data_IF_645876879842
#
_entry.id   IF_645876879842
#
_cell.length_a   1.000
_cell.length_b   1.000
_cell.length_c   1.000
_cell.angle_alpha   90.00
_cell.angle_beta   90.00
_cell.angle_gamma   90.00
#
_symmetry.space_group_name_H-M   'P 1'
#
loop_
_entity.id
_entity.type
_entity.pdbx_description
1 polymer ?
#
# COMPACT_ATOMS: atom_id res chain seq x y z
N UNK A 1 9.15 30.34 -4.60
CA UNK A 1 10.62 29.71 -4.19
C UNK A 1 10.04 28.17 -4.28
N UNK A 2 10.70 27.52 -5.41
CA UNK A 2 9.99 25.79 -5.41
C UNK A 2 11.11 25.30 -3.81
N UNK A 3 10.11 24.08 -2.96
CA UNK A 3 10.38 23.60 -2.01
C UNK A 3 10.78 22.40 -2.39
N UNK A 4 12.16 22.17 -1.96
CA UNK A 4 13.19 21.02 -2.52
C UNK A 4 14.29 20.94 -1.55
N UNK A 5 14.14 19.86 -1.26
CA UNK A 5 15.59 18.93 -0.03
C UNK A 5 15.67 18.35 -1.62
N UNK A 6 17.30 18.07 -1.25
CA UNK A 6 18.16 16.94 -2.44
C UNK A 6 19.29 16.28 -1.68
N UNK A 7 19.55 15.12 -1.24
CA UNK A 7 20.47 13.83 -0.37
C UNK A 7 20.20 14.46 0.88
N UNK A 8 18.90 14.39 1.98
CA UNK A 8 18.88 14.55 3.19
C UNK A 8 18.74 13.24 3.51
N UNK A 9 19.36 13.08 4.68
CA UNK A 9 19.59 11.76 5.67
C UNK A 9 18.66 12.22 6.94
N UNK A 10 17.57 11.37 7.39
CA UNK A 10 17.06 11.69 8.62
C UNK A 10 17.46 10.19 9.73
N UNK A 11 18.32 10.19 10.65
CA UNK A 11 18.39 8.84 11.28
C UNK A 11 17.95 8.89 12.95
N UNK A 12 17.48 7.93 13.16
CA UNK A 12 17.04 7.89 14.81
C UNK A 12 16.13 8.72 15.64
N UNK A 13 15.18 8.88 14.43
CA UNK A 13 14.21 10.09 14.74
C UNK A 13 12.94 9.25 15.53
N UNK A 14 12.76 9.77 16.99
CA UNK A 14 11.79 9.34 17.59
C UNK A 14 10.28 10.39 17.84
N UNK A 15 9.17 10.36 17.27
CA UNK A 15 8.12 10.96 17.38
C UNK A 15 7.36 10.75 18.47
N UNK A 16 6.84 11.61 19.01
CA UNK A 16 5.94 11.43 20.18
C UNK A 16 4.92 11.91 20.49
N UNK A 17 4.63 13.67 19.51
CA UNK A 17 3.26 14.35 19.76
C UNK A 17 3.84 15.24 18.21
N UNK A 18 2.45 14.99 17.90
CA UNK A 18 2.20 16.52 16.50
C UNK A 18 0.96 16.73 16.25
N UNK A 19 1.02 17.59 15.58
CA UNK A 19 -0.30 17.90 14.94
C UNK A 19 -1.03 17.22 13.57
N UNK A 20 0.31 17.80 12.76
CA UNK A 20 -0.20 17.08 11.40
C UNK A 20 1.07 15.68 11.32
N UNK A 21 2.52 15.74 10.87
CA UNK A 21 3.23 15.06 10.64
C UNK A 21 4.62 14.86 11.18
N UNK A 22 4.99 13.72 11.68
CA UNK A 22 6.36 13.91 12.02
C UNK A 22 7.58 14.23 11.18
N UNK A 23 7.33 13.75 10.04
CA UNK A 23 8.22 13.47 8.69
C UNK A 23 7.39 13.56 7.28
N UNK A 24 7.86 15.02 6.96
CA UNK A 24 6.40 15.30 5.60
C UNK A 24 7.38 15.58 4.61
N UNK A 25 7.72 14.20 3.82
CA UNK A 25 8.92 14.87 2.72
C UNK A 25 8.25 15.33 1.13
N UNK A 26 8.20 16.88 1.13
CA UNK A 26 7.50 17.35 0.25
C UNK A 26 8.52 17.82 -1.20
N UNK A 27 7.98 17.40 -2.42
CA UNK A 27 8.61 17.32 -3.56
C UNK A 27 9.89 17.49 -3.43
N UNK A 28 10.77 16.45 -3.07
CA UNK A 28 12.44 16.45 -2.39
C UNK A 28 12.75 15.34 -3.52
N UNK A 29 13.95 15.33 -3.07
CA UNK A 29 15.21 14.12 -3.68
C UNK A 29 15.98 13.10 -2.95
N UNK A 30 15.95 12.23 -2.97
CA UNK A 30 17.49 11.49 -2.31
C UNK A 30 16.72 11.65 -0.94
N UNK A 31 16.03 11.02 -0.31
CA UNK A 31 15.94 11.40 0.97
C UNK A 31 15.67 10.58 2.12
N UNK A 32 16.39 9.82 2.96
CA UNK A 32 16.87 8.71 3.63
C UNK A 32 16.05 9.28 4.77
N UNK A 33 15.19 7.93 5.18
CA UNK A 33 14.67 8.34 6.83
C UNK A 33 14.87 6.69 7.33
N UNK A 34 16.05 6.82 8.14
CA UNK A 34 16.77 5.28 8.64
C UNK A 34 16.64 5.21 10.39
N UNK A 35 15.89 4.34 11.11
CA UNK A 35 15.58 4.26 12.50
C UNK A 35 14.53 4.91 12.48
N UNK A 36 13.25 4.89 12.26
CA UNK A 36 12.14 5.98 13.06
C UNK A 36 11.30 5.60 13.56
N UNK A 37 11.06 5.73 14.92
CA UNK A 37 10.38 5.23 15.91
C UNK A 37 8.83 6.72 16.25
N UNK A 38 7.40 5.67 16.19
CA UNK A 38 6.49 6.82 16.34
C UNK A 38 5.07 6.05 17.56
N UNK A 39 5.41 6.48 18.19
CA UNK A 39 4.54 6.56 19.07
C UNK A 39 2.94 6.99 19.45
N UNK A 40 3.07 7.79 18.54
CA UNK A 40 1.62 9.19 18.45
C UNK A 40 1.75 9.45 16.73
N UNK A 41 0.25 9.47 16.29
CA UNK A 41 0.18 9.77 15.06
C UNK A 41 -0.56 11.47 14.83
N UNK A 42 -0.86 12.01 14.34
CA UNK A 42 -0.95 13.73 14.10
C UNK A 42 -2.19 13.90 15.09
N UNK A 43 -2.60 14.87 15.14
CA UNK A 43 -4.22 15.13 15.59
C UNK A 43 -5.09 16.19 15.19
N UNK A 44 -4.40 16.06 13.88
CA UNK A 44 -5.31 17.11 12.65
C UNK A 44 -6.07 16.33 11.48
N UNK A 45 -6.17 16.93 10.66
CA UNK A 45 -7.15 15.53 9.61
C UNK A 45 -6.43 15.05 8.77
N UNK A 46 -5.25 15.62 8.36
CA UNK A 46 -4.41 14.42 7.54
C UNK A 46 -3.41 14.21 8.75
N UNK A 47 -3.58 12.67 9.02
CA UNK A 47 -3.35 11.89 9.90
C UNK A 47 -2.25 10.61 9.88
N UNK A 48 -0.93 11.05 8.89
CA UNK A 48 -0.05 10.16 9.21
C UNK A 48 1.08 10.85 10.06
N UNK A 49 1.93 10.02 11.00
CA UNK A 49 3.05 10.39 11.20
C UNK A 49 4.08 10.53 10.38
N UNK A 50 3.96 9.86 9.17
CA UNK A 50 4.99 9.99 7.68
C UNK A 50 4.57 10.23 6.75
N UNK A 51 4.80 10.96 5.77
CA UNK A 51 3.93 11.49 4.91
C UNK A 51 5.09 11.58 3.65
N UNK A 52 4.66 11.63 2.88
CA UNK A 52 5.66 11.40 1.49
C UNK A 52 4.35 12.45 0.48
N UNK A 53 4.99 13.49 0.26
CA UNK A 53 3.72 14.32 -0.93
C UNK A 53 4.66 15.12 -1.60
N UNK A 54 3.95 15.88 -2.74
CA UNK A 54 4.09 16.57 -3.82
C UNK A 54 3.16 17.65 -3.83
N UNK A 55 4.11 19.01 -4.02
CA UNK A 55 3.43 20.38 -4.07
C UNK A 55 2.45 20.24 -5.26
N UNK A 56 1.49 21.12 -5.07
CA UNK A 56 0.64 21.15 -6.21
C UNK A 56 -0.09 23.00 -6.21
N UNK A 57 -0.45 23.44 -7.53
CA UNK A 57 -0.73 24.56 -7.38
C UNK A 57 -1.90 25.13 -6.57
N UNK A 58 -2.71 24.57 -6.11
CA UNK A 58 -3.86 24.72 -4.99
C UNK A 58 -3.46 24.79 -3.61
N UNK A 59 -2.36 24.37 -2.93
CA UNK A 59 -1.94 23.85 -1.77
C UNK A 59 -1.29 25.33 -1.46
N UNK A 60 -1.56 25.51 -0.18
CA UNK A 60 -1.80 27.14 0.68
C UNK A 60 -1.40 26.57 1.90
N UNK A 61 -0.61 25.62 2.40
CA UNK A 61 -0.02 24.95 4.11
C UNK A 61 1.40 25.60 3.88
N UNK A 62 2.16 24.54 2.40
CA UNK A 62 3.25 24.46 2.37
C UNK A 62 4.66 26.16 2.85
N UNK A 63 4.86 26.03 3.25
CA UNK A 63 5.78 27.41 3.71
C UNK A 63 7.39 27.33 3.78
N UNK A 64 7.98 28.00 2.78
CA UNK A 64 9.66 27.91 3.12
C UNK A 64 10.13 29.19 4.00
N UNK A 65 10.75 29.16 4.99
CA UNK A 65 11.24 30.63 5.61
C UNK A 65 12.60 30.78 4.96
N UNK A 66 12.37 31.69 4.36
CA UNK A 66 13.34 32.59 3.62
C UNK A 66 14.68 33.47 4.15
N UNK A 67 14.48 33.55 6.03
CA UNK A 67 15.15 33.90 6.70
C UNK A 67 14.24 35.76 7.54
N UNK A 68 13.83 35.77 6.66
CA UNK A 68 12.77 37.08 7.23
C UNK A 68 11.09 36.73 7.33
N UNK A 69 10.59 35.88 6.16
CA UNK A 69 9.19 35.66 6.21
C UNK A 69 9.25 34.23 5.89
N UNK A 70 7.93 33.51 6.19
CA UNK A 70 7.35 32.93 5.17
C UNK A 70 6.91 32.58 3.96
N UNK A 71 7.59 32.14 2.84
CA UNK A 71 7.09 32.50 1.63
C UNK A 71 6.12 31.06 1.20
N UNK A 72 4.96 30.85 0.50
CA UNK A 72 4.38 29.91 -0.02
C UNK A 72 5.43 29.11 -0.88
N UNK A 73 5.39 27.70 -1.08
CA UNK A 73 6.28 26.85 -1.81
C UNK A 73 5.33 27.26 -3.50
N UNK A 74 6.30 27.01 -4.20
CA UNK A 74 5.49 27.13 -5.94
C UNK A 74 5.85 25.61 -6.23
N UNK A 75 4.38 25.17 -6.78
CA UNK A 75 4.02 24.30 -7.60
C UNK A 75 5.05 24.43 -9.09
N UNK A 76 6.10 23.55 -9.45
CA UNK A 76 6.74 23.60 -10.60
C UNK A 76 6.89 22.28 -11.14
N UNK A 77 5.93 21.78 -10.71
CA UNK A 77 5.89 19.79 -10.81
C UNK A 77 6.99 19.20 -10.36
N UNK A 78 7.63 18.99 -9.66
CA UNK A 78 8.75 18.64 -9.24
C UNK A 78 8.19 17.34 -8.60
N UNK A 79 8.57 16.34 -8.76
CA UNK A 79 7.78 14.59 -8.31
C UNK A 79 8.57 14.64 -6.74
N UNK A 80 7.92 14.19 -5.68
CA UNK A 80 9.23 13.36 -4.81
C UNK A 80 9.07 12.04 -5.11
N UNK A 81 10.84 12.02 -5.09
CA UNK A 81 11.92 10.83 -5.66
C UNK A 81 12.74 10.16 -4.86
N UNK A 82 13.22 8.95 -5.55
CA UNK A 82 14.34 8.21 -4.60
C UNK A 82 14.35 7.86 -2.90
N UNK A 83 12.93 8.31 -2.11
CA UNK A 83 12.78 8.75 -1.51
C UNK A 83 12.92 6.99 -0.62
N UNK A 84 13.29 6.57 0.60
CA UNK A 84 13.54 5.39 1.73
C UNK A 84 12.95 5.70 2.42
N UNK A 85 12.50 5.25 3.31
CA UNK A 85 11.99 4.57 4.45
C UNK A 85 12.50 3.21 4.96
N UNK A 86 13.60 3.26 6.03
CA UNK A 86 14.20 1.75 6.66
C UNK A 86 14.05 1.75 7.80
N UNK A 87 14.20 0.40 8.51
CA UNK A 87 14.15 0.10 9.65
C UNK A 87 13.19 0.96 10.35
N UNK A 88 12.09 0.98 10.67
CA UNK A 88 10.95 1.95 11.36
C UNK A 88 9.69 0.95 12.20
N UNK A 89 9.03 1.65 13.37
CA UNK A 89 8.12 1.10 13.83
C UNK A 89 7.42 2.65 14.44
N UNK A 90 6.10 2.33 13.41
CA UNK A 90 4.74 3.37 13.75
C UNK A 90 3.93 2.67 14.65
N UNK A 91 3.90 2.61 15.80
CA UNK A 91 3.04 1.86 16.78
C UNK A 91 2.12 3.08 17.85
N UNK A 92 1.42 4.10 17.07
CA UNK A 92 0.27 4.92 17.39
C UNK A 92 -0.77 4.72 18.64
N UNK A 93 -0.41 4.92 20.00
CA UNK A 93 -1.58 4.98 21.28
C UNK A 93 -2.76 6.14 20.26
N UNK A 94 -2.96 6.88 19.81
CA UNK A 94 -3.99 7.61 19.57
C UNK A 94 -4.41 7.13 18.03
N UNK A 95 -4.24 6.16 17.37
CA UNK A 95 -4.66 5.73 16.40
C UNK A 95 -4.79 6.66 15.28
N UNK A 96 -4.07 6.70 14.37
CA UNK A 96 -4.01 7.92 13.67
C UNK A 96 -4.60 6.93 12.29
N UNK A 97 -5.13 7.96 11.16
CA UNK A 97 -5.48 7.32 9.74
C UNK A 97 -4.93 6.24 9.46
N UNK A 98 -3.82 6.84 9.24
CA UNK A 98 -2.96 6.24 8.24
C UNK A 98 -1.20 6.17 8.79
N UNK A 99 -0.77 5.31 8.69
CA UNK A 99 0.64 5.00 9.12
C UNK A 99 2.21 5.93 8.11
N UNK A 100 1.92 5.18 6.91
CA UNK A 100 2.63 6.03 5.97
C UNK A 100 1.64 6.62 4.76
N UNK A 101 1.65 7.47 4.00
CA UNK A 101 1.02 8.27 3.18
C UNK A 101 2.21 8.88 2.45
N UNK A 102 1.71 8.12 0.93
CA UNK A 102 2.03 8.81 -0.43
C UNK A 102 1.21 9.55 -0.59
N UNK A 103 1.12 11.12 -0.13
CA UNK A 103 0.05 11.57 -1.12
C UNK A 103 0.63 12.78 -1.85
N UNK A 104 -0.34 13.43 -2.70
CA UNK A 104 -0.54 14.74 -3.83
C UNK A 104 0.78 14.10 -4.54
N UNK A 105 0.13 14.37 -6.00
CA UNK A 105 0.97 14.58 -7.07
C UNK A 105 1.69 13.60 -7.44
N UNK A 106 2.97 13.54 -7.82
CA UNK A 106 4.07 12.39 -8.64
C UNK A 106 4.86 11.57 -7.30
N UNK A 107 4.87 10.56 -7.50
CA UNK A 107 5.67 10.03 -6.96
C UNK A 107 6.74 9.24 -7.57
N UNK A 108 8.20 9.06 -7.47
CA UNK A 108 8.65 7.94 -8.17
C UNK A 108 9.85 7.05 -7.33
N UNK A 109 10.33 6.25 -7.67
CA UNK A 109 11.37 5.66 -7.27
C UNK A 109 11.02 5.44 -5.00
N UNK A 110 9.96 5.18 -4.64
CA UNK A 110 10.21 4.98 -3.43
C UNK A 110 10.19 3.56 -2.87
N UNK A 111 10.69 3.88 -1.84
CA UNK A 111 10.90 2.56 -0.98
C UNK A 111 10.52 2.60 0.59
N UNK A 112 9.49 1.96 0.97
CA UNK A 112 9.00 1.30 2.45
C UNK A 112 9.95 0.07 3.19
N UNK A 113 10.72 0.27 3.63
CA UNK A 113 11.19 -1.22 3.85
C UNK A 113 11.42 -2.11 5.37
N UNK A 114 11.77 -3.01 5.75
CA UNK A 114 12.40 -3.35 6.66
C UNK A 114 11.51 -2.58 7.96
N UNK A 115 9.95 -2.59 8.67
CA UNK A 115 9.66 -2.20 9.20
C UNK A 115 7.86 -2.55 9.75
N UNK A 116 7.70 -1.90 10.87
CA UNK A 116 6.44 -2.34 11.93
C UNK A 116 5.42 -0.98 11.25
N UNK A 117 3.81 -1.07 11.07
CA UNK A 117 2.93 -0.56 11.60
C UNK A 117 1.65 -1.08 11.91
N UNK A 118 1.01 -0.07 12.57
CA UNK A 118 -0.21 -0.70 13.88
C UNK A 118 -0.78 0.27 14.41
N UNK A 119 -2.38 -0.34 14.60
CA UNK A 119 -3.17 0.55 15.27
C UNK A 119 -3.43 1.63 14.74
N UNK A 120 -3.78 1.59 13.29
CA UNK A 120 -4.45 2.88 12.11
C UNK A 120 -5.64 2.92 12.42
N UNK A 121 -6.40 3.49 12.23
CA UNK A 121 -7.79 3.80 12.36
C UNK A 121 -8.39 3.70 10.33
N UNK A 122 -7.92 3.81 9.81
CA UNK A 122 -8.09 3.27 8.76
C UNK A 122 -6.41 2.37 7.78
N UNK A 123 -5.61 2.75 7.30
CA UNK A 123 -5.02 1.82 6.71
C UNK A 123 -3.52 1.70 7.34
N UNK A 124 -2.32 1.03 7.18
CA UNK A 124 -1.11 1.06 7.52
C UNK A 124 -0.49 2.18 6.35
N UNK A 125 -0.57 1.60 5.24
CA UNK A 125 -0.05 2.36 3.68
C UNK A 125 -0.83 2.61 2.52
N UNK A 126 -0.37 4.10 2.83
CA UNK A 126 -1.47 4.46 1.84
C UNK A 126 -0.92 5.30 0.51
N UNK A 127 -1.37 4.75 -0.34
CA UNK A 127 -1.41 6.11 -1.88
C UNK A 127 -2.85 6.67 -1.91
N UNK A 128 -2.74 7.91 -1.97
CA UNK A 128 -4.48 8.61 -1.89
C UNK A 128 -4.90 8.06 -3.96
N UNK A 129 -6.10 8.55 -3.96
CA UNK A 129 -6.40 8.57 -5.32
C UNK A 129 -6.00 8.95 -6.24
N UNK A 130 -5.87 8.51 -7.21
CA UNK A 130 -5.72 9.38 -8.76
C UNK A 130 -4.14 9.86 -8.53
N UNK A 131 -3.08 9.66 -7.58
CA UNK A 131 -1.89 9.89 -7.46
C UNK A 131 -0.87 8.95 -8.38
N UNK A 132 0.41 9.81 -9.04
CA UNK A 132 0.68 8.59 -10.08
C UNK A 132 2.19 8.36 -9.27
N UNK A 133 2.11 7.10 -8.89
CA UNK A 133 3.15 6.21 -8.07
C UNK A 133 4.20 5.74 -9.60
N UNK A 134 5.38 5.88 -9.29
CA UNK A 134 5.82 4.98 -10.39
C UNK A 134 7.01 4.52 -9.49
N UNK A 135 7.33 3.08 -9.36
CA UNK A 135 8.60 2.50 -8.92
C UNK A 135 8.37 2.55 -7.00
N UNK A 136 7.34 2.16 -6.74
CA UNK A 136 7.13 1.85 -5.64
C UNK A 136 7.62 0.41 -5.07
N UNK A 137 8.10 0.46 -3.92
CA UNK A 137 8.59 -1.02 -3.49
C UNK A 137 8.57 -1.25 -1.71
N UNK A 138 7.60 -1.91 -1.52
CA UNK A 138 7.30 -2.28 -0.33
C UNK A 138 8.27 -4.01 0.29
N UNK A 139 8.86 -3.26 1.15
CA UNK A 139 9.87 -4.67 1.68
C UNK A 139 10.14 -5.18 2.84
N UNK A 140 9.37 -6.72 3.09
CA UNK A 140 10.10 -6.75 4.56
C UNK A 140 9.31 -5.80 6.16
N UNK A 141 7.84 -5.62 5.48
CA UNK A 141 6.90 -4.67 6.03
C UNK A 141 5.49 -5.64 7.03
N UNK A 142 5.59 -5.33 8.36
CA UNK A 142 4.28 -5.91 8.75
C UNK A 142 3.35 -4.71 9.48
N UNK A 143 2.36 -5.24 8.97
CA UNK A 143 1.15 -4.03 9.18
C UNK A 143 0.07 -5.22 9.70
N UNK A 144 0.05 -4.51 11.02
CA UNK A 144 -0.54 -5.35 12.25
C UNK A 144 -1.75 -4.86 12.95
N UNK A 145 -2.65 -4.93 13.02
CA UNK A 145 -4.23 -4.93 14.08
C UNK A 145 -4.16 -3.56 13.50
N UNK A 146 -4.17 -3.10 12.18
CA UNK A 146 -4.84 -2.08 11.22
C UNK A 146 -6.14 -2.02 10.88
N UNK A 147 -7.13 -1.08 10.73
CA UNK A 147 -8.21 -1.47 9.49
C UNK A 147 -8.08 -1.66 8.43
N UNK A 148 -6.75 -1.59 7.83
CA UNK A 148 -6.37 -2.13 6.31
C UNK A 148 -4.77 -2.02 6.68
N UNK A 149 -4.28 -3.20 5.53
CA UNK A 149 -2.95 -3.30 5.58
C UNK A 149 -2.10 -2.28 4.02
N UNK A 150 -2.93 -2.23 3.43
CA UNK A 150 -1.63 -1.40 2.18
C UNK A 150 -3.34 -1.17 1.65
N UNK A 151 -3.24 0.51 1.25
CA UNK A 151 -4.40 1.32 0.36
C UNK A 151 -3.63 2.02 -0.52
N UNK A 152 -3.40 1.25 -2.08
CA UNK A 152 -2.70 1.86 -2.64
C UNK A 152 -3.86 2.43 -3.91
N UNK A 153 -4.63 3.91 -3.66
CA UNK A 153 -5.89 4.03 -4.05
C UNK A 153 -6.09 4.00 -5.45
N UNK A 154 -7.57 4.17 -5.76
CA UNK A 154 -7.81 3.98 -6.84
C UNK A 154 -7.15 4.90 -7.88
N UNK A 155 -7.14 4.32 -9.10
CA UNK A 155 -6.83 4.96 -10.51
C UNK A 155 -7.36 4.08 -11.47
N UNK A 156 -7.35 5.09 -12.98
CA UNK A 156 -7.88 4.03 -14.05
C UNK A 156 -6.11 3.72 -14.56
N UNK A 157 -5.51 4.32 -14.58
CA UNK A 157 -3.94 3.76 -15.38
C UNK A 157 -3.08 4.62 -14.94
N UNK A 158 -1.92 4.65 -15.10
CA UNK A 158 -0.58 5.51 -14.98
C UNK A 158 0.16 5.35 -14.35
N UNK A 159 -0.19 4.26 -12.84
CA UNK A 159 1.03 4.10 -12.15
C UNK A 159 1.59 2.87 -12.93
N UNK A 160 3.07 2.85 -12.58
CA UNK A 160 3.98 1.62 -13.39
C UNK A 160 4.84 1.27 -12.00
N UNK A 161 5.21 0.08 -12.12
CA UNK A 161 6.31 -0.63 -11.34
C UNK A 161 6.02 -0.65 -9.96
N UNK A 162 5.06 -2.01 -9.45
CA UNK A 162 4.68 -1.87 -7.44
C UNK A 162 5.42 -3.10 -7.62
N UNK A 163 6.23 -3.29 -6.67
CA UNK A 163 7.02 -4.74 -5.80
C UNK A 163 6.26 -4.77 -4.26
N UNK A 164 6.29 -5.68 -4.41
CA UNK A 164 5.76 -5.60 -2.74
C UNK A 164 5.96 -7.38 -2.12
N UNK A 165 7.15 -7.56 -1.36
CA UNK A 165 8.20 -8.50 -1.14
C UNK A 165 7.48 -9.30 0.69
N UNK A 166 7.85 -10.19 0.94
CA UNK A 166 8.06 -10.33 2.33
C UNK A 166 7.07 -9.21 3.59
N UNK A 167 5.61 -9.63 2.94
CA UNK A 167 4.89 -8.48 3.54
C UNK A 167 3.92 -9.39 4.49
N UNK A 168 3.76 -9.09 5.58
CA UNK A 168 2.34 -9.64 6.50
C UNK A 168 1.62 -8.65 6.76
N UNK A 169 0.03 -9.01 6.72
CA UNK A 169 -0.76 -7.58 6.95
C UNK A 169 -2.18 -8.81 7.80
N UNK A 170 -1.92 -8.87 8.46
CA UNK A 170 -2.94 -8.82 10.32
C UNK A 170 -3.57 -8.42 10.76
N UNK A 171 -5.04 -8.30 10.89
CA UNK A 171 -5.90 -8.01 11.81
C UNK A 171 -6.91 -9.11 12.77
N UNK A 172 -6.59 -9.59 13.68
CA UNK A 172 -7.12 -10.33 14.58
C UNK A 172 -8.46 -9.87 14.94
N UNK A 173 -9.11 -8.77 15.14
CA UNK A 173 -10.11 -7.67 15.78
C UNK A 173 -11.32 -7.65 14.22
N UNK A 174 -11.87 -8.39 14.64
CA UNK A 174 -13.42 -8.05 13.79
C UNK A 174 -14.14 -6.40 13.46
N UNK A 175 -14.01 -6.01 15.08
CA UNK A 175 -14.35 -4.38 15.09
C UNK A 175 -13.30 -3.67 14.41
N UNK A 176 -12.70 -4.10 14.59
CA UNK A 176 -11.19 -3.19 13.67
C UNK A 176 -11.19 -3.11 12.16
N UNK A 177 -11.10 -4.71 11.74
CA UNK A 177 -11.12 -4.73 10.28
C UNK A 177 -12.41 -4.65 9.53
N UNK A 178 -11.76 -3.61 8.19
CA UNK A 178 -12.63 -3.24 6.93
C UNK A 178 -11.94 -3.40 5.92
N UNK A 179 -12.88 -3.42 5.22
CA UNK A 179 -12.58 -3.30 3.30
C UNK A 179 -11.44 -4.22 2.74
N UNK A 180 -10.57 -4.25 2.75
CA UNK A 180 -9.66 -5.28 2.32
C UNK A 180 -8.39 -4.71 2.84
N UNK A 181 -7.44 -6.07 3.22
CA UNK A 181 -5.87 -6.33 3.79
C UNK A 181 -4.85 -5.50 3.07
N UNK A 182 -5.04 -5.61 1.58
CA UNK A 182 -4.32 -5.64 0.72
C UNK A 182 -5.29 -4.81 -0.73
N UNK A 183 -5.22 -3.99 -0.96
CA UNK A 183 -5.54 -3.33 -2.33
C UNK A 183 -4.69 -2.24 -2.84
N UNK A 184 -4.41 -2.20 -4.17
CA UNK A 184 -4.31 -1.35 -5.09
C UNK A 184 -4.83 -1.80 -6.44
N UNK A 185 -4.12 -0.20 -7.47
CA UNK A 185 -5.09 -0.20 -8.38
C UNK A 185 -4.41 0.40 -9.06
N UNK A 186 -4.44 0.44 -10.84
CA UNK A 186 -3.81 0.89 -11.88
C UNK A 186 -2.25 1.29 -12.29
N UNK A 187 -1.63 -0.12 -11.63
CA UNK A 187 -0.52 -0.26 -12.07
C UNK A 187 -0.29 -1.03 -13.36
N UNK A 188 0.96 -0.84 -14.04
CA UNK A 188 1.34 -1.96 -14.96
C UNK A 188 3.07 -2.27 -14.49
N UNK A 189 2.76 -3.76 -15.09
CA UNK A 189 3.88 -4.54 -14.01
C UNK A 189 4.33 -4.83 -13.07
N UNK A 190 3.38 -5.15 -12.06
CA UNK A 190 3.63 -5.35 -10.67
C UNK A 190 3.96 -6.50 -10.21
N UNK A 191 4.92 -7.17 -9.40
CA UNK A 191 5.04 -8.19 -8.59
C UNK A 191 5.05 -7.85 -7.29
N UNK A 192 4.89 -8.89 -6.87
CA UNK A 192 3.74 -9.51 -5.38
C UNK A 192 4.18 -10.76 -4.98
N UNK A 193 5.17 -10.87 -4.27
CA UNK A 193 5.61 -11.90 -3.79
C UNK A 193 5.80 -12.16 -2.06
N UNK A 194 5.70 -13.33 -1.72
CA UNK A 194 5.75 -14.14 -0.08
C UNK A 194 4.89 -13.08 0.90
N UNK A 195 3.67 -12.94 0.56
CA UNK A 195 2.61 -12.28 1.22
C UNK A 195 1.79 -12.96 1.77
N UNK A 196 1.11 -12.65 3.15
CA UNK A 196 0.42 -13.16 4.14
C UNK A 196 -0.27 -11.83 4.36
N UNK A 197 -1.47 -12.65 3.92
CA UNK A 197 -3.18 -11.38 4.46
C UNK A 197 -4.15 -12.37 5.42
N UNK A 198 -3.55 -12.25 6.59
CA UNK A 198 -4.44 -12.83 7.29
C UNK A 198 -5.63 -11.79 8.40
N UNK A 199 -7.23 -11.82 8.28
CA UNK A 199 -8.32 -11.25 9.49
C UNK A 199 -9.36 -11.15 8.62
N UNK A 200 -10.11 -10.83 9.24
CA UNK A 200 -11.41 -10.83 9.12
C UNK A 200 -12.13 -9.55 7.96
N UNK A 201 -10.91 -8.72 7.28
CA UNK A 201 -11.60 -7.95 6.19
C UNK A 201 -12.52 -8.54 5.61
N UNK A 202 -13.30 -7.43 5.06
CA UNK A 202 -14.45 -7.88 3.42
C UNK A 202 -13.58 -8.86 2.49
N UNK A 203 -12.78 -8.52 2.21
CA UNK A 203 -11.99 -8.90 1.20
C UNK A 203 -10.17 -9.23 1.78
N UNK A 204 -9.73 -10.42 1.50
CA UNK A 204 -8.04 -10.24 1.32
C UNK A 204 -7.49 -9.50 0.76
N UNK A 205 -7.39 -9.43 -0.08
CA UNK A 205 -6.84 -9.15 -1.64
C UNK A 205 -7.60 -8.65 -2.48
N UNK A 206 -7.46 -7.23 -3.13
CA UNK A 206 -8.42 -6.41 -4.00
C UNK A 206 -7.14 -5.75 -5.13
N UNK A 207 -7.63 -5.97 -6.68
CA UNK A 207 -6.87 -5.65 -7.73
C UNK A 207 -7.97 -4.66 -8.35
N UNK A 208 -7.32 -3.67 -9.01
CA UNK A 208 -7.98 -3.35 -10.24
C UNK A 208 -7.32 -2.56 -11.37
N UNK A 209 -7.74 -2.61 -12.25
CA UNK A 209 -6.55 -2.17 -13.17
C UNK A 209 -5.25 -1.97 -13.63
N UNK A 210 -5.07 -3.39 -13.21
CA UNK A 210 -3.93 -4.09 -13.15
C UNK A 210 -3.76 -4.70 -14.88
N UNK A 211 -2.29 -4.08 -15.33
CA UNK A 211 -1.60 -5.35 -16.31
C UNK A 211 -0.48 -5.72 -15.90
N UNK A 212 0.19 -7.00 -16.51
CA UNK A 212 1.17 -8.30 -16.32
C UNK A 212 1.23 -7.60 -14.34
N UNK A 213 0.06 -7.86 -13.82
CA UNK A 213 0.39 -8.44 -12.52
C UNK A 213 0.62 -10.18 -12.22
N UNK A 214 1.78 -10.00 -12.07
CA UNK A 214 2.86 -11.25 -10.60
C UNK A 214 2.43 -11.71 -9.68
N UNK A 215 1.84 -12.78 -9.04
CA UNK A 215 1.64 -12.77 -7.91
C UNK A 215 2.18 -14.16 -7.77
N UNK A 216 2.54 -14.75 -6.52
CA UNK A 216 3.68 -15.70 -6.05
C UNK A 216 3.72 -16.05 -4.89
N UNK A 217 3.42 -16.84 -4.10
CA UNK A 217 3.52 -17.63 -2.82
C UNK A 217 2.55 -16.52 -1.99
N UNK A 218 1.36 -16.69 -2.25
CA UNK A 218 0.30 -15.48 -1.29
C UNK A 218 -0.63 -16.16 -0.48
N UNK A 219 -0.53 -15.98 0.53
CA UNK A 219 -1.47 -16.82 1.38
C UNK A 219 -2.69 -15.83 2.04
N UNK A 220 -4.14 -16.00 1.62
CA UNK A 220 -4.59 -15.11 2.43
C UNK A 220 -6.05 -15.87 2.81
N UNK A 221 -6.38 -15.27 3.89
CA UNK A 221 -7.50 -15.87 5.22
C UNK A 221 -8.15 -15.22 5.94
N UNK A 222 -9.16 -16.22 5.95
CA UNK A 222 -10.14 -15.60 7.19
C UNK A 222 -11.00 -13.98 6.51
N UNK A 223 -10.93 -13.71 5.44
CA UNK A 223 -12.09 -12.94 4.61
C UNK A 223 -13.42 -13.33 5.20
N UNK A 224 -14.26 -12.23 5.03
CA UNK A 224 -15.90 -12.61 5.26
C UNK A 224 -16.18 -12.63 3.95
N UNK A 225 -15.59 -12.33 2.73
CA UNK A 225 -15.84 -13.02 1.17
C UNK A 225 -15.16 -13.24 0.35
N UNK A 226 -14.06 -12.33 -0.25
CA UNK A 226 -13.32 -13.33 -1.21
C UNK A 226 -11.73 -12.75 -0.54
N UNK A 227 -11.05 -14.17 -0.96
CA UNK A 227 -9.71 -14.28 -0.76
C UNK A 227 -8.65 -13.34 -1.78
N UNK A 228 -9.28 -13.22 -2.64
CA UNK A 228 -8.61 -13.04 -4.14
C UNK A 228 -9.75 -12.44 -5.09
N UNK A 229 -9.51 -11.06 -5.13
CA UNK A 229 -10.75 -10.08 -6.02
C UNK A 229 -10.08 -9.64 -6.99
N UNK A 230 -9.88 -10.16 -8.67
CA UNK A 230 -9.66 -9.37 -8.99
C UNK A 230 -10.93 -8.35 -9.53
N UNK A 231 -11.26 -7.42 -9.58
CA UNK A 231 -12.47 -6.99 -10.00
C UNK A 231 -13.03 -6.36 -11.49
N UNK A 232 -11.52 -5.33 -11.94
CA UNK A 232 -12.04 -4.80 -13.09
C UNK A 232 -10.73 -4.73 -13.71
N UNK A 233 -10.82 -5.10 -15.16
CA UNK A 233 -9.62 -4.78 -15.89
C UNK A 233 -8.08 -5.45 -15.53
N UNK A 234 -8.33 -6.30 -14.51
CA UNK A 234 -7.20 -7.09 -13.90
C UNK A 234 -6.64 -8.06 -15.30
N UNK A 235 -5.59 -8.22 -16.09
CA UNK A 235 -4.61 -8.70 -15.84
C UNK A 235 -3.60 -9.36 -15.26
N UNK A 236 -3.44 -10.79 -15.16
CA UNK A 236 -2.76 -11.37 -14.10
C UNK A 236 -2.47 -12.66 -13.77
N UNK A 237 -1.25 -13.55 -13.33
CA UNK A 237 -0.27 -14.67 -13.11
C UNK A 237 -0.63 -14.55 -11.55
N UNK A 238 -1.37 -15.87 -11.26
CA UNK A 238 -1.24 -16.47 -9.61
C UNK A 238 -0.65 -17.94 -9.74
N UNK A 239 0.48 -17.72 -8.72
CA UNK A 239 1.19 -19.07 -8.67
C UNK A 239 1.21 -19.40 -7.13
N UNK A 240 1.68 -20.53 -6.89
CA UNK A 240 1.80 -21.24 -5.53
C UNK A 240 0.97 -20.20 -4.49
N UNK A 241 -0.09 -20.23 -4.50
CA UNK A 241 -1.13 -19.41 -3.52
C UNK A 241 -2.04 -20.67 -2.80
N UNK A 242 -2.79 -19.28 -1.20
CA UNK A 242 -3.59 -20.53 -0.39
C UNK A 242 -4.66 -19.18 -0.37
N UNK A 243 -6.13 -19.91 -0.40
CA UNK A 243 -7.18 -19.15 -0.27
C UNK A 243 -7.49 -20.17 1.27
N UNK A 244 -7.66 -20.03 2.41
CA UNK A 244 -8.80 -20.62 3.30
C UNK A 244 -9.37 -19.31 4.40
N UNK A 245 -10.56 -20.51 4.68
CA UNK A 245 -11.26 -19.68 6.31
C UNK A 245 -12.00 -18.67 5.39
N UNK A 246 -12.27 -18.10 4.15
CA UNK A 246 -13.00 -16.93 3.56
C UNK A 246 -14.55 -17.68 2.95
N UNK A 247 -15.66 -16.98 3.75
CA UNK A 247 -16.91 -16.62 3.86
C UNK A 247 -17.52 -17.14 2.27
N UNK A 248 -16.55 -16.55 1.77
CA UNK A 248 -17.33 -16.11 -0.30
C UNK A 248 -16.25 -17.20 -0.88
N UNK A 249 -15.66 -16.41 -2.02
CA UNK A 249 -14.61 -17.02 -2.89
C UNK A 249 -12.94 -16.95 -2.51
N UNK A 250 -12.62 -18.34 -2.95
CA UNK A 250 -11.05 -18.17 -3.15
C UNK A 250 -10.75 -17.18 -4.08
N UNK A 251 -11.19 -17.30 -5.26
CA UNK A 251 -10.75 -16.75 -6.28
C UNK A 251 -11.88 -15.78 -7.37
N UNK A 252 -12.21 -14.82 -7.16
CA UNK A 252 -13.08 -14.05 -8.00
C UNK A 252 -12.26 -13.20 -9.23
N UNK A 253 -12.89 -13.63 -10.65
CA UNK A 253 -12.18 -12.53 -12.05
C UNK A 253 -13.43 -11.63 -12.18
N UNK A 254 -13.46 -10.28 -12.25
CA UNK A 254 -14.64 -10.00 -12.25
C UNK A 254 -14.63 -9.54 -14.08
N UNK A 255 -15.48 -8.32 -14.44
CA UNK A 255 -15.55 -8.43 -16.24
C UNK A 255 -14.46 -7.09 -16.10
N UNK A 256 -14.53 -8.04 -17.68
CA UNK A 256 -12.54 -7.19 -18.24
C UNK A 256 -11.21 -7.79 -17.89
N UNK A 257 -11.18 -9.03 -16.76
CA UNK A 257 -10.62 -9.30 -16.48
C UNK A 257 -9.59 -10.21 -17.16
N UNK A 258 -8.53 -10.73 -16.87
CA UNK A 258 -7.71 -12.13 -17.33
C UNK A 258 -7.04 -12.38 -16.14
N UNK A 259 -7.26 -13.27 -16.00
CA UNK A 259 -6.41 -14.63 -14.66
C UNK A 259 -5.69 -15.39 -15.39
N UNK A 260 -4.76 -15.91 -15.33
CA UNK A 260 -4.38 -17.04 -15.14
C UNK A 260 -3.67 -17.50 -13.63
N UNK A 261 -3.61 -18.55 -13.53
CA UNK A 261 -3.54 -18.77 -11.99
C UNK A 261 -3.09 -20.94 -11.67
N UNK A 262 -2.14 -20.99 -10.78
CA UNK A 262 -1.92 -22.65 -10.80
C UNK A 262 -1.02 -22.67 -9.70
N UNK A 263 -1.16 -23.77 -9.15
CA UNK A 263 -1.02 -24.19 -7.78
C UNK A 263 -1.42 -23.12 -6.41
N UNK A 264 -2.58 -23.45 -6.85
CA UNK A 264 -3.77 -22.52 -5.79
C UNK A 264 -4.44 -23.49 -4.78
N UNK A 265 -4.38 -23.62 -3.24
CA UNK A 265 -4.63 -24.30 -2.59
C UNK A 265 -6.07 -23.75 -2.08
N UNK A 266 -7.58 -24.34 -1.90
CA UNK A 266 -8.71 -23.54 -1.34
C UNK A 266 -8.51 -24.69 -0.14
N UNK A 267 -9.06 -24.08 0.90
CA UNK A 267 -9.58 -24.66 2.62
C UNK A 267 -10.68 -23.88 2.42
N UNK A 268 -11.77 -24.61 3.31
CA UNK A 268 -12.66 -23.94 3.71
C UNK A 268 -13.30 -22.79 2.75
N UNK A 269 -13.30 -22.51 2.05
CA UNK A 269 -14.11 -21.40 1.15
C UNK A 269 -15.08 -21.69 0.54
N UNK A 270 -16.35 -20.53 0.34
CA UNK A 270 -17.82 -20.83 -0.09
C UNK A 270 -17.59 -21.41 -1.19
N UNK A 271 -17.08 -20.88 -2.51
CA UNK A 271 -16.63 -21.33 -3.69
C UNK A 271 -15.23 -21.31 -3.95
N UNK A 272 -14.34 -22.10 -4.81
CA UNK A 272 -13.05 -21.83 -5.19
C UNK A 272 -12.76 -20.76 -6.19
N UNK A 273 -13.68 -20.76 -6.72
CA UNK A 273 -13.37 -20.12 -8.44
C UNK A 273 -14.89 -19.37 -8.88
N UNK A 274 -15.26 -17.84 -8.69
CA UNK A 274 -15.89 -17.36 -9.68
C UNK A 274 -15.60 -16.77 -11.03
N UNK A 275 -16.22 -16.46 -11.97
CA UNK A 275 -15.89 -16.15 -13.07
C UNK A 275 -16.59 -14.83 -14.15
N UNK A 276 -16.36 -13.97 -13.86
CA UNK A 276 -17.32 -13.04 -14.95
C UNK A 276 -16.74 -12.34 -15.81
N UNK A 277 -14.99 -12.68 -15.95
CA UNK A 277 -13.93 -12.38 -16.81
C UNK A 277 -13.55 -13.57 -17.34
N UNK A 278 -12.32 -13.32 -18.01
CA UNK A 278 -11.57 -15.00 -18.51
C UNK A 278 -10.76 -15.40 -17.87
N UNK A 279 -10.51 -16.62 -17.68
CA UNK A 279 -9.64 -17.55 -16.82
C UNK A 279 -9.21 -18.50 -17.42
N UNK A 280 -7.45 -18.49 -17.54
CA UNK A 280 -7.26 -19.82 -17.59
C UNK A 280 -6.07 -20.44 -16.33
N UNK A 281 -6.62 -21.56 -16.41
CA UNK A 281 -5.67 -22.75 -15.15
C UNK A 281 -4.61 -23.28 -16.13
N UNK A 282 -3.60 -23.64 -15.02
CA UNK A 282 -2.42 -23.95 -15.39
C UNK A 282 -2.80 -25.53 -14.79
N UNK A 283 -3.53 -26.54 -15.55
CA UNK A 283 -3.03 -27.99 -15.46
C UNK A 283 -1.38 -28.27 -15.30
N UNK A 284 -0.90 -28.20 -13.86
CA UNK A 284 0.39 -29.13 -13.76
C UNK A 284 0.14 -30.70 -14.20
N UNK A 285 0.38 -31.01 -15.27
CA UNK A 285 -0.04 -32.82 -15.62
C UNK A 285 0.78 -33.97 -14.32
N UNK A 286 0.10 -33.92 -13.50
CA UNK A 286 0.53 -35.40 -12.56
C UNK A 286 0.91 -36.49 -13.73
N UNK A 287 2.42 -36.69 -14.09
CA UNK A 287 2.89 -37.74 -13.98
C UNK A 287 1.97 -39.21 -13.35
N UNK A 288 1.16 -39.87 -14.03
CA UNK A 288 0.83 -40.50 -13.68
C UNK A 288 1.71 -42.02 -13.01
#
# INVERSE_FOLDING_TARGET
MPAHAENVRLESIYGDAIHYHHIDIVSSKNVTVDGYWASRGGEGDSDAPLQIDAQQSDISSNGIWNGTDTALAMDDGTPTRRCRLTNFEINPENGPQHGVQLHRGRHESITISDGQISGCRYTAIRSDPDELVTDLTIDGVSCIGNARGITLGHVEDGRRGLTITEVTIRTDDSDVAQGSGLYAAGFDESRISNVVVSGEFTNSIIFDNMTDLMLSNITATGAADQAFRFRENAEATLTTARAADCGGTGIYVGPGSSVAYGGVTFEDVGSEIVVDGEIREWTSSTSS
#
